data_IF_508928763753
#
_entry.id   IF_508928763753
#
_cell.length_a   1.000
_cell.length_b   1.000
_cell.length_c   1.000
_cell.angle_alpha   90.00
_cell.angle_beta   90.00
_cell.angle_gamma   90.00
#
_symmetry.space_group_name_H-M   'P 1'
#
loop_
_entity.id
_entity.type
_entity.pdbx_description
1 polymer ?
#
# COMPACT_ATOMS: atom_id res chain seq x y z
N UNK A 1 -0.21 -11.78 26.87
CA UNK A 1 0.46 -11.19 27.68
C UNK A 1 -0.48 -9.46 27.56
N UNK A 2 -0.19 -8.87 28.64
CA UNK A 2 -1.00 -7.60 28.91
C UNK A 2 0.31 -6.65 29.39
N UNK A 3 0.49 -5.51 28.16
CA UNK A 3 1.76 -4.74 28.38
C UNK A 3 1.16 -3.83 29.88
N UNK A 4 2.02 -3.77 30.58
CA UNK A 4 1.77 -3.19 31.93
C UNK A 4 1.04 -2.09 31.62
N UNK A 5 0.21 -1.69 32.47
CA UNK A 5 -0.97 -0.98 32.85
C UNK A 5 -0.43 0.73 32.94
N UNK A 6 1.05 0.85 33.37
CA UNK A 6 1.24 2.31 33.37
C UNK A 6 0.92 3.60 32.41
N UNK A 7 0.90 3.01 30.94
CA UNK A 7 1.56 3.77 30.00
C UNK A 7 0.13 3.76 29.01
N UNK A 8 -1.03 3.71 29.75
CA UNK A 8 -2.49 3.90 28.16
C UNK A 8 -3.00 5.05 28.39
N UNK A 9 -3.26 5.90 28.06
CA UNK A 9 -4.04 7.16 28.31
C UNK A 9 -5.55 6.88 28.32
N UNK A 10 -6.40 7.51 29.33
CA UNK A 10 -8.15 7.72 28.64
C UNK A 10 -8.25 8.08 26.90
N UNK A 11 -9.18 7.00 26.48
CA UNK A 11 -9.50 6.96 24.99
C UNK A 11 -8.73 6.14 24.29
N UNK A 12 -7.44 5.52 24.73
CA UNK A 12 -6.41 4.74 24.16
C UNK A 12 -6.73 3.25 24.37
N UNK A 13 -6.29 2.89 23.56
CA UNK A 13 -6.58 0.92 23.75
C UNK A 13 -5.10 0.18 23.74
N UNK A 14 -5.06 -1.10 23.95
CA UNK A 14 -3.73 -1.92 23.49
C UNK A 14 -4.47 -3.15 22.54
N UNK A 15 -4.20 -2.83 21.47
CA UNK A 15 -4.73 -4.17 20.45
C UNK A 15 -3.20 -5.06 20.36
N UNK A 16 -3.81 -6.17 19.75
CA UNK A 16 -2.40 -7.41 19.41
C UNK A 16 -2.68 -6.82 17.61
N UNK A 17 -1.96 -6.08 17.17
CA UNK A 17 -1.62 -6.13 15.65
C UNK A 17 -0.33 -7.23 15.23
N UNK A 18 -0.49 -7.16 13.92
CA UNK A 18 0.91 -7.87 13.51
C UNK A 18 1.72 -7.49 13.21
N UNK A 19 3.12 -8.27 13.47
CA UNK A 19 4.33 -7.65 13.86
C UNK A 19 4.75 -7.18 12.19
N UNK A 20 5.48 -6.35 12.12
CA UNK A 20 5.60 -5.64 10.95
C UNK A 20 6.78 -6.54 10.15
N UNK A 21 7.59 -7.06 10.84
CA UNK A 21 9.05 -8.38 10.23
C UNK A 21 7.90 -9.38 10.17
N UNK A 22 7.07 -9.64 10.11
CA UNK A 22 6.54 -11.20 10.27
C UNK A 22 5.88 -11.57 9.03
N UNK A 23 6.59 -11.40 7.25
CA UNK A 23 6.09 -11.34 6.32
C UNK A 23 5.49 -12.74 5.96
N UNK A 24 4.46 -12.71 4.90
CA UNK A 24 3.54 -13.48 4.95
C UNK A 24 4.28 -14.99 4.03
N UNK A 25 3.97 -16.50 4.50
CA UNK A 25 4.22 -17.31 3.92
C UNK A 25 3.35 -18.55 3.42
N UNK A 26 3.99 -19.37 2.39
CA UNK A 26 2.83 -19.99 2.15
C UNK A 26 2.02 -21.04 2.87
N UNK A 27 0.95 -20.78 2.78
CA UNK A 27 0.03 -21.76 3.81
C UNK A 27 0.43 -21.13 5.47
N UNK A 28 1.16 -20.26 5.40
CA UNK A 28 1.10 -19.91 6.62
C UNK A 28 -0.42 -19.42 7.18
N UNK A 29 -0.99 -19.91 8.64
CA UNK A 29 -2.27 -19.72 8.91
C UNK A 29 -1.89 -18.29 9.96
N UNK A 30 -2.81 -17.41 10.49
CA UNK A 30 -3.14 -16.61 11.02
C UNK A 30 -2.51 -16.57 12.58
N UNK A 31 -2.67 -18.26 13.08
CA UNK A 31 -2.21 -18.48 14.41
C UNK A 31 -0.63 -18.98 14.58
N UNK A 32 0.04 -18.92 13.12
CA UNK A 32 1.42 -18.51 13.44
C UNK A 32 2.08 -17.67 12.82
N UNK A 33 1.00 -16.75 12.95
CA UNK A 33 1.54 -14.94 12.48
C UNK A 33 2.37 -14.29 14.22
N UNK A 34 2.95 -13.95 14.01
CA UNK A 34 3.94 -12.85 15.12
C UNK A 34 2.94 -11.94 15.08
N UNK A 35 2.45 -11.90 16.76
CA UNK A 35 1.57 -10.67 16.92
C UNK A 35 2.61 -9.69 17.67
N UNK A 36 2.32 -8.51 17.56
CA UNK A 36 2.49 -7.01 18.43
C UNK A 36 1.68 -6.62 19.17
N UNK A 37 2.08 -6.25 20.38
CA UNK A 37 0.98 -5.39 21.43
C UNK A 37 1.77 -4.01 21.21
N UNK A 38 0.50 -3.28 20.49
CA UNK A 38 0.36 -1.94 20.45
C UNK A 38 -0.66 -1.00 20.82
N UNK A 39 -0.59 0.03 21.37
CA UNK A 39 -1.32 1.28 22.01
C UNK A 39 -1.86 2.26 20.51
N UNK A 40 -3.26 2.17 20.99
CA UNK A 40 -3.88 2.68 19.62
C UNK A 40 -4.41 3.82 20.15
N UNK A 41 -4.84 5.26 19.68
CA UNK A 41 -5.74 6.30 20.39
C UNK A 41 -7.31 6.07 19.63
N UNK A 42 -8.01 5.75 20.19
CA UNK A 42 -9.18 5.53 19.98
C UNK A 42 -10.25 6.83 19.52
N UNK A 43 -9.85 7.46 20.83
CA UNK A 43 -10.36 8.67 21.05
C UNK A 43 -9.57 9.83 21.59
N UNK A 44 -9.38 10.92 20.24
CA UNK A 44 -8.12 11.63 20.18
C UNK A 44 -9.34 13.20 20.51
N UNK A 45 -8.49 14.15 21.46
CA UNK A 45 -8.89 15.61 21.81
C UNK A 45 -9.42 16.28 20.32
N UNK A 46 -8.68 15.87 19.52
CA UNK A 46 -8.82 16.74 18.33
C UNK A 46 -10.11 16.02 17.48
N UNK A 47 -10.24 14.84 17.23
CA UNK A 47 -11.87 14.59 16.96
C UNK A 47 -12.96 14.91 17.74
N UNK A 48 -12.77 14.97 18.96
CA UNK A 48 -13.85 15.86 19.65
C UNK A 48 -14.06 17.20 19.51
N UNK A 49 -13.10 18.06 19.06
CA UNK A 49 -13.15 19.56 18.94
C UNK A 49 -13.58 19.13 17.17
N UNK A 50 -13.19 18.73 16.59
CA UNK A 50 -14.19 18.20 15.07
C UNK A 50 -15.66 18.06 15.51
N UNK A 51 -16.01 17.20 16.16
CA UNK A 51 -17.48 16.76 16.30
C UNK A 51 -18.45 17.92 16.97
N UNK A 52 -17.58 18.85 17.74
CA UNK A 52 -17.83 20.00 18.70
C UNK A 52 -18.34 21.39 17.55
N UNK A 53 -17.50 21.43 16.35
CA UNK A 53 -18.03 21.82 15.40
C UNK A 53 -18.54 21.79 14.12
N UNK A 54 -19.16 20.67 14.65
CA UNK A 54 -20.60 19.86 13.59
C UNK A 54 -19.69 19.33 12.60
N UNK A 55 -18.76 18.90 12.64
CA UNK A 55 -18.52 18.18 11.89
C UNK A 55 -18.86 16.77 11.72
N UNK A 56 -19.44 15.52 10.74
CA UNK A 56 -20.11 14.77 11.24
C UNK A 56 -19.39 13.50 11.17
N UNK A 57 -19.38 12.41 12.09
CA UNK A 57 -18.66 11.22 12.05
C UNK A 57 -18.00 10.86 10.55
N UNK A 58 -18.86 11.08 9.59
CA UNK A 58 -18.37 10.57 8.54
C UNK A 58 -16.66 11.03 8.01
N UNK A 59 -16.82 12.55 8.67
CA UNK A 59 -15.66 13.36 8.10
C UNK A 59 -14.64 12.93 8.63
N UNK A 60 -14.03 12.99 10.30
CA UNK A 60 -13.36 11.88 10.84
C UNK A 60 -12.95 11.25 10.90
N UNK A 61 -13.65 10.05 10.57
CA UNK A 61 -13.41 8.33 10.15
C UNK A 61 -12.04 8.11 9.33
N UNK A 62 -12.00 8.63 8.10
CA UNK A 62 -10.60 9.22 7.15
C UNK A 62 -9.48 9.53 8.67
N UNK A 63 -9.52 10.41 8.77
CA UNK A 63 -8.21 10.85 10.39
C UNK A 63 -8.06 9.75 10.98
N UNK A 64 -8.90 9.08 12.13
CA UNK A 64 -9.23 8.41 13.03
C UNK A 64 -8.19 7.07 12.45
N UNK A 65 -8.91 6.43 11.07
CA UNK A 65 -8.50 5.46 10.89
C UNK A 65 -6.73 5.20 10.25
N UNK A 66 -6.26 6.18 10.13
CA UNK A 66 -4.92 6.98 9.32
C UNK A 66 -4.17 7.20 10.97
N UNK A 67 -4.58 7.49 11.88
CA UNK A 67 -3.71 7.41 12.99
C UNK A 67 -4.01 6.65 13.47
N UNK A 68 -4.56 5.36 13.75
CA UNK A 68 -4.69 4.14 14.04
C UNK A 68 -3.46 3.03 13.12
N UNK A 69 -3.88 3.44 12.29
CA UNK A 69 -2.48 2.65 11.17
C UNK A 69 -1.09 3.18 11.60
N UNK A 70 -0.89 4.33 11.40
CA UNK A 70 0.37 5.36 11.91
C UNK A 70 0.79 4.63 13.20
N UNK A 71 0.29 4.86 14.37
CA UNK A 71 0.47 4.36 15.46
C UNK A 71 0.75 3.01 15.37
N UNK A 72 0.26 2.01 15.05
CA UNK A 72 0.64 0.92 14.91
C UNK A 72 2.20 0.61 14.23
N UNK A 73 1.96 1.15 13.07
CA UNK A 73 3.55 1.16 12.17
C UNK A 73 4.80 1.50 12.99
N UNK A 74 4.31 3.23 13.64
CA UNK A 74 5.21 3.49 14.62
C UNK A 74 6.02 2.72 16.12
N UNK A 75 5.30 1.83 16.33
CA UNK A 75 4.85 0.53 16.81
C UNK A 75 5.65 -0.73 16.57
N UNK A 76 5.83 -0.77 14.99
CA UNK A 76 5.94 -2.16 14.49
C UNK A 76 5.13 -2.65 14.51
N UNK A 77 3.89 -2.90 14.75
CA UNK A 77 2.56 -3.36 14.32
C UNK A 77 2.12 -2.73 13.10
N UNK A 78 1.31 -4.33 12.58
CA UNK A 78 0.57 -3.56 11.03
C UNK A 78 -0.70 -4.02 11.63
N UNK A 79 -1.92 -2.99 10.89
CA UNK A 79 -3.38 -3.51 11.64
C UNK A 79 -3.96 -3.95 10.00
N UNK A 80 -4.81 -4.88 9.89
CA UNK A 80 -5.56 -5.03 8.44
C UNK A 80 -6.99 -4.53 8.77
N UNK A 81 -7.49 -4.98 7.77
CA UNK A 81 -8.96 -3.98 7.44
C UNK A 81 -10.22 -4.62 8.34
N UNK A 82 -10.01 -6.10 8.60
CA UNK A 82 -10.72 -6.40 9.70
C UNK A 82 -10.40 -6.00 11.10
N UNK A 83 -9.09 -5.74 11.77
CA UNK A 83 -9.20 -5.19 12.88
C UNK A 83 -9.63 -3.43 12.87
N UNK A 84 -8.81 -2.88 12.04
CA UNK A 84 -9.85 -1.39 12.02
C UNK A 84 -11.74 -1.85 12.08
N UNK A 85 -11.74 -2.43 11.18
CA UNK A 85 -13.81 -2.75 11.32
C UNK A 85 -14.05 -3.53 12.95
N UNK A 86 -13.11 -4.01 13.03
CA UNK A 86 -13.70 -4.58 14.75
C UNK A 86 -13.38 -3.27 15.78
N UNK A 87 -12.37 -2.65 15.85
CA UNK A 87 -11.77 -1.44 16.28
C UNK A 87 -12.95 -0.40 16.28
N UNK A 88 -13.18 0.15 15.52
CA UNK A 88 -14.37 1.12 14.67
C UNK A 88 -15.76 0.13 14.81
N UNK A 89 -15.68 -0.60 14.92
CA UNK A 89 -17.28 -1.12 14.70
C UNK A 89 -18.05 -0.99 13.15
N UNK A 90 -17.19 -0.50 11.99
CA UNK A 90 -17.82 -0.32 10.61
C UNK A 90 -17.32 -1.39 9.77
N UNK A 91 -18.24 -1.58 8.99
CA UNK A 91 -18.35 -2.38 7.95
C UNK A 91 -16.73 -2.45 7.14
N UNK A 92 -16.42 -3.75 6.57
CA UNK A 92 -14.86 -3.59 5.84
C UNK A 92 -14.79 -2.50 4.63
N UNK A 93 -16.42 -2.83 3.67
CA UNK A 93 -16.02 -1.54 2.74
C UNK A 93 -16.42 0.03 3.17
N UNK A 94 -16.87 0.39 4.70
CA UNK A 94 -16.70 1.73 5.03
C UNK A 94 -15.46 1.92 5.47
N UNK A 95 -14.41 0.89 6.13
CA UNK A 95 -13.16 0.81 6.80
C UNK A 95 -12.18 1.21 5.06
N UNK A 96 -12.74 0.77 4.07
CA UNK A 96 -11.79 0.69 2.86
C UNK A 96 -11.84 2.46 1.99
N UNK A 97 -13.39 2.68 1.92
CA UNK A 97 -13.87 3.81 1.63
C UNK A 97 -13.35 4.74 1.74
N UNK A 98 -13.21 5.06 3.39
CA UNK A 98 -12.73 5.61 4.49
C UNK A 98 -10.79 5.94 4.57
N UNK A 99 -10.18 4.59 4.62
CA UNK A 99 -9.06 4.74 3.81
C UNK A 99 -8.69 5.07 2.70
N UNK A 100 -9.33 4.98 1.54
CA UNK A 100 -9.02 5.39 0.37
C UNK A 100 -9.06 6.84 0.12
N UNK A 101 -10.42 7.38 0.71
CA UNK A 101 -10.15 8.95 1.05
C UNK A 101 -9.45 9.54 1.74
N UNK A 102 -8.95 9.19 2.45
CA UNK A 102 -7.61 9.65 3.54
C UNK A 102 -6.58 9.60 2.53
N UNK A 103 -6.26 8.61 1.74
CA UNK A 103 -5.18 8.38 0.70
C UNK A 103 -5.30 9.24 -0.72
N UNK A 104 -6.32 8.97 -0.95
CA UNK A 104 -6.34 10.68 -1.86
C UNK A 104 -6.22 11.60 -1.59
N UNK A 105 -6.82 12.29 -0.75
CA UNK A 105 -6.57 13.55 -0.21
C UNK A 105 -5.10 13.62 0.17
N UNK A 106 -4.39 12.87 0.47
CA UNK A 106 -2.89 13.40 1.50
C UNK A 106 -1.92 13.07 -0.01
N UNK A 107 -2.13 12.12 -0.80
CA UNK A 107 -1.44 11.20 -1.90
C UNK A 107 -0.25 10.44 -0.77
N UNK A 108 -0.95 10.02 0.03
CA UNK A 108 -0.36 9.02 0.44
C UNK A 108 -1.09 7.66 0.89
N UNK A 109 -0.21 6.48 1.31
CA UNK A 109 -0.62 5.34 1.19
C UNK A 109 -0.30 4.58 2.62
N UNK A 110 -1.56 4.59 3.47
CA UNK A 110 -1.84 3.97 4.87
C UNK A 110 -1.02 2.37 5.08
N UNK A 111 -0.41 2.46 6.20
CA UNK A 111 0.54 1.19 6.39
C UNK A 111 -0.29 0.24 7.44
N UNK A 112 -1.17 -0.69 6.23
CA UNK A 112 -1.61 -1.80 6.61
C UNK A 112 -0.67 -2.78 6.41
N UNK A 113 -1.89 -4.39 7.06
CA UNK A 113 -0.72 -5.20 6.64
C UNK A 113 -0.58 -5.62 5.37
N UNK A 114 -1.76 -5.41 4.44
CA UNK A 114 -2.00 -5.43 2.82
C UNK A 114 -1.32 -4.61 2.41
N UNK A 115 -0.96 -3.59 2.80
CA UNK A 115 0.30 -2.47 1.70
C UNK A 115 1.51 -2.84 2.00
N UNK A 116 1.79 -2.66 3.30
CA UNK A 116 3.34 -3.23 3.63
C UNK A 116 3.74 -4.58 3.11
N UNK A 117 2.97 -5.74 3.19
CA UNK A 117 3.26 -7.05 2.76
C UNK A 117 2.74 -7.05 1.46
N UNK A 118 2.21 -6.34 0.43
CA UNK A 118 1.89 -6.98 -0.69
C UNK A 118 0.33 -8.13 -0.54
N UNK A 119 -0.11 -8.07 0.54
CA UNK A 119 -1.23 -8.60 0.48
C UNK A 119 -2.48 -8.89 -0.25
N UNK A 120 -2.14 -6.89 -0.86
CA UNK A 120 -3.32 -6.28 -0.79
C UNK A 120 -4.19 -6.83 -2.55
N UNK A 121 -5.02 -7.09 -2.68
CA UNK A 121 -5.63 -7.45 -4.08
C UNK A 121 -6.01 -6.16 -5.07
N UNK A 122 -5.79 -4.91 -4.08
CA UNK A 122 -5.88 -3.29 -4.74
C UNK A 122 -4.66 -2.77 -5.38
N UNK A 123 -5.55 -2.80 -6.75
CA UNK A 123 -3.94 -2.10 -7.77
C UNK A 123 -3.76 -1.08 -7.47
N UNK A 124 -4.30 0.03 -6.98
CA UNK A 124 -4.27 0.87 -6.85
C UNK A 124 -2.75 1.67 -6.47
N UNK A 125 -1.99 0.74 -5.44
CA UNK A 125 -0.63 0.83 -5.14
C UNK A 125 0.50 0.38 -5.96
N UNK A 126 -0.19 -0.27 -6.92
CA UNK A 126 0.69 -0.55 -7.92
C UNK A 126 0.69 0.37 -9.24
N UNK A 127 -0.48 0.81 -9.54
CA UNK A 127 -0.61 2.18 -10.54
C UNK A 127 0.44 3.52 -9.89
N UNK A 128 0.40 3.20 -9.04
CA UNK A 128 1.29 4.78 -8.14
C UNK A 128 2.77 4.61 -8.16
N UNK A 129 3.04 2.93 -8.05
CA UNK A 129 4.21 2.24 -8.05
C UNK A 129 4.66 2.67 -9.31
N UNK A 130 4.17 2.14 -10.57
CA UNK A 130 3.91 2.28 -12.19
C UNK A 130 4.32 3.46 -12.51
N UNK A 131 3.36 4.16 -12.01
CA UNK A 131 3.17 6.06 -12.89
C UNK A 131 4.87 6.69 -11.92
N UNK A 132 4.84 6.48 -10.89
CA UNK A 132 6.85 6.92 -10.53
C UNK A 132 7.77 6.30 -11.40
N UNK A 133 7.40 5.12 -11.90
CA UNK A 133 8.79 4.24 -12.73
C UNK A 133 8.33 4.54 -13.86
N UNK A 134 7.02 5.17 -14.70
CA UNK A 134 7.27 5.42 -15.82
C UNK A 134 7.61 7.00 -15.78
N UNK A 135 7.62 7.55 -14.70
CA UNK A 135 8.53 9.07 -14.82
C UNK A 135 9.41 8.97 -14.60
N UNK A 136 10.14 8.06 -14.40
CA UNK A 136 11.92 7.26 -14.19
C UNK A 136 12.13 7.42 -13.45
N UNK A 137 11.21 7.54 -12.18
CA UNK A 137 12.11 7.55 -10.24
C UNK A 137 12.94 5.59 -10.30
N UNK A 138 13.90 5.78 -9.53
CA UNK A 138 14.57 4.84 -9.40
C UNK A 138 13.62 3.71 -8.18
N UNK A 139 13.88 2.32 -8.29
CA UNK A 139 13.19 1.54 -7.25
C UNK A 139 13.73 2.45 -5.77
N UNK A 140 14.30 2.66 -5.80
CA UNK A 140 14.69 3.23 -3.88
C UNK A 140 14.20 4.88 -3.88
N UNK A 141 13.84 5.74 -4.97
CA UNK A 141 12.77 6.86 -4.58
C UNK A 141 11.48 6.34 -4.55
N UNK A 142 11.08 5.68 -5.21
CA UNK A 142 9.61 4.81 -5.47
C UNK A 142 9.30 4.31 -4.10
N UNK A 143 10.53 3.29 -3.66
CA UNK A 143 10.31 2.83 -1.58
C UNK A 143 10.47 4.05 -0.67
N UNK A 144 10.87 4.79 -1.14
CA UNK A 144 10.96 6.04 -0.21
C UNK A 144 9.72 7.10 -0.40
N UNK A 145 9.20 6.73 -1.55
CA UNK A 145 8.27 7.96 -1.54
C UNK A 145 6.78 7.19 -1.28
N UNK A 146 6.78 6.27 -1.60
CA UNK A 146 5.06 5.44 -1.51
C UNK A 146 5.46 4.81 -0.24
N UNK A 147 6.45 4.28 0.49
CA UNK A 147 6.83 3.76 2.04
C UNK A 147 6.53 2.18 1.70
N UNK A 148 7.12 1.92 0.47
CA UNK A 148 7.17 0.31 0.24
C UNK A 148 8.06 -0.07 0.51
N UNK A 149 8.38 -1.91 0.05
CA UNK A 149 9.83 -2.64 0.39
C UNK A 149 10.35 -2.90 -1.09
N UNK A 150 11.95 -1.84 -1.32
CA UNK A 150 12.17 -2.06 -2.72
C UNK A 150 12.14 -3.30 -3.09
N UNK A 151 11.80 -4.11 -2.51
CA UNK A 151 11.98 -5.75 -3.19
C UNK A 151 10.47 -5.80 -3.81
N UNK A 152 9.28 -5.58 -3.42
CA UNK A 152 7.87 -5.02 -3.29
C UNK A 152 7.98 -4.22 -4.82
N UNK A 153 9.19 -3.04 -4.81
CA UNK A 153 8.38 -2.47 -5.74
C UNK A 153 9.28 -2.52 -6.88
N UNK A 154 10.74 -3.43 -7.26
CA UNK A 154 11.19 -4.43 -7.95
C UNK A 154 10.23 -5.53 -8.77
N UNK A 155 9.08 -6.61 -7.68
CA UNK A 155 8.68 -7.54 -7.98
C UNK A 155 7.38 -7.00 -9.00
N UNK A 156 6.97 -5.26 -8.68
CA UNK A 156 5.91 -4.91 -9.30
C UNK A 156 6.00 -4.57 -11.13
N UNK A 157 7.79 -3.73 -10.84
CA UNK A 157 7.83 -3.66 -12.18
C UNK A 157 8.54 -4.63 -13.16
N UNK A 158 8.62 -5.65 -12.45
CA UNK A 158 9.45 -7.12 -13.56
C UNK A 158 7.48 -7.68 -13.83
N UNK A 159 6.97 -7.89 -13.09
CA UNK A 159 5.58 -8.22 -13.43
C UNK A 159 4.49 -7.34 -14.18
N UNK A 160 5.15 -5.87 -14.86
CA UNK A 160 4.42 -4.85 -15.95
C UNK A 160 5.44 -5.15 -16.99
N UNK A 161 6.82 -5.59 -16.77
CA UNK A 161 7.33 -5.34 -17.98
C UNK A 161 7.05 -6.87 -18.55
N UNK A 162 7.14 -7.83 -17.72
CA UNK A 162 6.17 -9.36 -18.25
C UNK A 162 4.95 -9.34 -18.72
N UNK A 163 4.23 -8.65 -18.25
CA UNK A 163 2.54 -8.14 -18.83
C UNK A 163 2.88 -7.92 -20.28
N UNK A 164 3.64 -5.85 -20.39
CA UNK A 164 3.88 -5.45 -21.46
C UNK A 164 4.25 -6.07 -22.58
N UNK A 165 5.43 -6.50 -22.19
CA UNK A 165 6.05 -7.76 -23.71
C UNK A 165 4.93 -8.62 -24.38
N UNK A 166 4.31 -9.40 -23.29
CA UNK A 166 3.41 -10.26 -23.59
C UNK A 166 2.31 -10.03 -24.16
N UNK A 167 1.80 -8.82 -24.06
CA UNK A 167 0.51 -8.15 -24.76
C UNK A 167 0.68 -7.40 -25.75
N UNK A 168 1.84 -6.64 -25.89
CA UNK A 168 2.67 -5.97 -27.60
C UNK A 168 2.78 -7.07 -28.66
N UNK A 169 3.07 -8.20 -27.63
CA UNK A 169 2.95 -9.45 -28.60
C UNK A 169 1.38 -9.93 -29.42
N UNK A 170 0.79 -9.16 -28.89
CA UNK A 170 -0.87 -9.84 -28.85
C UNK A 170 -1.10 -11.28 -28.37
N UNK A 171 -0.79 -11.53 -27.43
CA UNK A 171 -1.22 -13.08 -26.35
C UNK A 171 -2.73 -12.12 -25.81
N UNK A 172 -3.25 -13.25 -25.87
CA UNK A 172 -4.59 -13.16 -25.09
C UNK A 172 -4.41 -12.98 -23.70
N UNK A 173 -5.14 -12.39 -22.94
CA UNK A 173 -5.11 -12.39 -21.04
C UNK A 173 -4.93 -13.99 -20.35
N UNK A 174 -5.66 -14.66 -20.78
CA UNK A 174 -5.39 -16.23 -20.64
C UNK A 174 -3.98 -16.66 -20.53
N UNK A 175 -3.57 -16.55 -21.97
CA UNK A 175 -2.00 -17.10 -22.42
C UNK A 175 -0.95 -16.00 -21.22
N UNK A 176 -1.54 -14.66 -21.14
CA UNK A 176 -0.50 -13.78 -20.50
C UNK A 176 -0.60 -14.83 -18.79
N UNK A 177 -1.57 -15.22 -18.18
CA UNK A 177 -2.01 -15.48 -16.85
C UNK A 177 -0.57 -16.67 -16.72
N UNK A 178 -1.28 -17.65 -18.02
CA UNK A 178 -0.23 -18.79 -18.08
C UNK A 178 0.80 -18.90 -17.58
N UNK A 179 1.69 -17.54 -18.71
CA UNK A 179 3.57 -17.33 -18.55
C UNK A 179 3.73 -16.62 -17.28
N UNK A 180 3.15 -16.16 -16.98
CA UNK A 180 3.06 -14.73 -15.54
C UNK A 180 2.89 -15.40 -14.23
N UNK A 181 2.38 -16.27 -14.82
CA UNK A 181 1.82 -17.22 -12.72
C UNK A 181 0.79 -15.99 -11.97
N UNK A 182 0.43 -14.76 -13.21
CA UNK A 182 -0.33 -14.15 -11.71
C UNK A 182 -1.91 -14.22 -12.74
N UNK A 183 -3.27 -13.59 -11.35
CA UNK A 183 -4.15 -13.76 -10.86
C UNK A 183 -4.85 -13.23 -12.71
N UNK A 184 -5.89 -13.48 -13.43
CA UNK A 184 -6.75 -13.10 -14.21
C UNK A 184 -6.95 -11.45 -13.79
N UNK A 185 -7.61 -11.36 -12.44
CA UNK A 185 -7.70 -9.73 -12.06
C UNK A 185 -6.65 -8.66 -12.15
N UNK A 186 -5.41 -9.36 -12.00
CA UNK A 186 -4.57 -8.70 -11.66
C UNK A 186 -4.11 -7.88 -12.74
N UNK A 187 -3.63 -9.10 -13.82
CA UNK A 187 -3.29 -9.50 -15.36
C UNK A 187 -4.25 -8.00 -16.33
N UNK A 188 -5.60 -8.39 -16.19
CA UNK A 188 -6.59 -7.28 -16.44
C UNK A 188 -6.30 -5.71 -16.13
N UNK A 189 -5.97 -5.51 -14.83
CA UNK A 189 -5.50 -4.17 -14.28
C UNK A 189 -4.12 -3.53 -15.16
N UNK A 190 -3.56 -4.41 -15.30
CA UNK A 190 -2.14 -4.04 -15.66
C UNK A 190 -2.44 -3.89 -17.36
N UNK A 191 -3.22 -4.95 -17.51
CA UNK A 191 -3.32 -4.19 -19.34
C UNK A 191 -4.50 -3.16 -19.59
N UNK A 192 -5.43 -2.69 -18.47
CA UNK A 192 -6.25 -1.60 -18.53
C UNK A 192 -5.24 -0.09 -18.21
N UNK A 193 -4.35 -0.75 -17.35
CA UNK A 193 -3.53 0.36 -17.13
C UNK A 193 -2.33 0.93 -18.59
N UNK A 194 -1.92 -0.44 -18.86
CA UNK A 194 -1.43 -0.02 -20.78
C UNK A 194 -1.91 0.41 -21.55
N UNK A 195 -3.36 0.65 -21.57
CA UNK A 195 -4.31 0.86 -22.66
C UNK A 195 -4.66 2.44 -22.42
N UNK A 196 -4.64 2.55 -20.87
CA UNK A 196 -4.78 3.75 -20.42
C UNK A 196 -3.81 5.02 -21.06
N UNK A 197 -2.92 4.35 -20.61
CA UNK A 197 -1.60 5.43 -20.79
C UNK A 197 -0.76 5.55 -21.84
N UNK A 198 -1.29 4.35 -22.56
CA UNK A 198 -0.80 4.22 -23.90
C UNK A 198 0.89 3.80 -24.35
N UNK A 199 1.47 3.17 -23.26
CA UNK A 199 2.29 2.54 -22.88
C UNK A 199 3.18 1.32 -24.13
N UNK A 200 3.93 1.82 -24.70
CA UNK A 200 4.87 0.89 -25.49
C UNK A 200 6.05 0.59 -24.80
N UNK A 201 6.86 -0.81 -25.27
CA UNK A 201 7.84 -1.13 -24.78
C UNK A 201 9.13 -0.12 -25.59
N UNK A 202 8.91 0.35 -26.46
CA UNK A 202 9.99 1.33 -26.76
C UNK A 202 9.89 2.91 -26.27
N UNK A 203 8.87 2.98 -26.19
CA UNK A 203 8.39 4.42 -24.62
C UNK A 203 9.75 3.98 -23.90
N UNK A 204 9.12 2.85 -23.07
CA UNK A 204 9.65 2.78 -21.72
C UNK A 204 11.51 2.73 -21.92
N UNK A 205 12.14 1.83 -23.32
CA UNK A 205 13.45 1.95 -23.44
C UNK A 205 13.99 3.25 -23.55
N UNK A 206 13.21 4.34 -24.30
CA UNK A 206 13.50 5.43 -24.82
C UNK A 206 13.92 6.42 -23.31
N UNK A 207 12.92 6.31 -22.32
CA UNK A 207 13.22 6.81 -21.06
C UNK A 207 14.15 6.38 -20.61
N UNK A 208 14.53 4.74 -20.32
CA UNK A 208 15.74 4.65 -19.59
C UNK A 208 17.38 4.84 -20.25
N UNK A 209 17.32 4.99 -21.93
CA UNK A 209 18.22 5.47 -22.32
C UNK A 209 18.31 6.97 -21.91
N UNK A 210 17.29 7.67 -22.14
CA UNK A 210 17.66 9.05 -21.73
C UNK A 210 18.20 9.41 -20.22
N UNK A 211 17.57 8.80 -19.08
CA UNK A 211 18.49 8.68 -17.97
C UNK A 211 19.38 8.25 -17.68
N UNK A 212 20.34 7.68 -18.40
CA UNK A 212 21.74 6.88 -18.53
C UNK A 212 22.48 7.95 -18.87
N UNK A 213 21.77 9.05 -20.28
CA UNK A 213 22.79 9.64 -20.49
C UNK A 213 22.87 10.81 -19.73
N UNK A 214 21.67 11.05 -18.88
CA UNK A 214 21.57 12.61 -17.38
C UNK A 214 22.80 11.91 -16.28
N UNK A 215 22.51 10.59 -16.33
CA UNK A 215 23.25 10.13 -15.20
C UNK A 215 25.12 10.36 -15.53
N UNK A 216 25.71 9.49 -16.63
CA UNK A 216 27.06 9.87 -17.16
C UNK A 216 27.05 11.54 -17.26
N UNK A 217 26.33 12.39 -17.65
CA UNK A 217 26.67 13.85 -17.95
C UNK A 217 27.35 14.87 -16.18
N UNK A 218 26.17 13.61 -15.22
CA UNK A 218 26.47 14.14 -14.07
C UNK A 218 27.94 13.51 -13.44
N UNK A 219 28.36 12.84 -13.81
CA UNK A 219 29.50 11.89 -13.40
C UNK A 219 30.83 12.79 -13.98
N UNK A 220 30.49 13.40 -15.19
CA UNK A 220 31.53 14.40 -15.88
C UNK A 220 32.22 15.45 -15.35
N UNK A 221 31.08 16.06 -14.12
CA UNK A 221 31.36 17.43 -13.41
C UNK A 221 31.97 16.33 -11.96
#
# INVERSE_FOLDING_TARGET
>A
YSPPKGNISPGQMVWLAIDREDYPGRAKKISATKMKSVILTLISSDDIKKLRLGKKRVDIYPDIIARLCLEAEDQGGLLTLIDLSKILNLSMLSISKYKGKWETTHKKILPTRGSIHDMGRTFTHKKEILSLYLEGATTSEIARTTGHDPVNVDRYIDDFQRILLLYEDGNQPSKICFYTGLGRKLVSEYIDFIKEHNITHSRIQSYVRKKLIEIKNLKVK
#
